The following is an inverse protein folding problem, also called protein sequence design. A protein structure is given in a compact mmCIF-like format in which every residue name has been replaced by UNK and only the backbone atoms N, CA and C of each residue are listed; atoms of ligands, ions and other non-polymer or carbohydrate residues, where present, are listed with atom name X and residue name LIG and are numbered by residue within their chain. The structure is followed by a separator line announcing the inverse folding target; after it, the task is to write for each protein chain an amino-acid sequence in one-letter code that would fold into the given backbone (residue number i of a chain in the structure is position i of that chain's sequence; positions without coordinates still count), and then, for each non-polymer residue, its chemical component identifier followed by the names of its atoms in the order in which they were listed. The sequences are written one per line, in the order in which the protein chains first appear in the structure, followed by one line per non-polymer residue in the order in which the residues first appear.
data_IF_215460227416
#
_entry.id   IF_215460227416
#
_cell.length_a   1.000
_cell.length_b   1.000
_cell.length_c   1.000
_cell.angle_alpha   90.00
_cell.angle_beta   90.00
_cell.angle_gamma   90.00
#
_symmetry.space_group_name_H-M   'P 1'
#
loop_
_entity.id
_entity.type
_entity.pdbx_description
1 polymer ?
#
# COMPACT_ATOMS: atom_id res chain seq x y z
N UNK A 1 28.17 -34.96 32.40
CA UNK A 1 28.28 -34.38 33.48
C UNK A 1 27.67 -33.87 34.46
N UNK A 2 27.79 -34.13 35.62
CA UNK A 2 26.99 -32.98 36.81
C UNK A 2 26.33 -31.51 36.45
N UNK A 3 25.76 -30.96 37.14
CA UNK A 3 24.37 -31.36 37.77
C UNK A 3 23.73 -29.87 38.10
N UNK A 4 22.50 -29.71 38.59
CA UNK A 4 21.92 -29.09 38.90
C UNK A 4 22.28 -27.21 38.73
N UNK A 5 21.33 -26.33 38.80
CA UNK A 5 19.95 -26.20 39.05
C UNK A 5 19.45 -24.16 39.63
N UNK A 6 18.04 -24.11 39.76
CA UNK A 6 17.61 -22.74 40.17
C UNK A 6 17.38 -21.44 39.41
N UNK A 7 16.55 -20.81 39.57
CA UNK A 7 15.43 -20.11 39.86
C UNK A 7 15.27 -19.24 39.84
N UNK A 8 13.59 -18.24 39.27
CA UNK A 8 13.04 -17.50 39.17
C UNK A 8 14.05 -16.18 39.73
N UNK A 9 13.57 -14.81 39.67
CA UNK A 9 12.96 -14.00 40.55
C UNK A 9 12.25 -12.76 39.35
N UNK A 10 11.26 -12.17 39.66
CA UNK A 10 10.72 -11.21 38.91
C UNK A 10 10.91 -9.85 39.72
N UNK A 11 11.41 -8.98 38.93
CA UNK A 11 11.46 -7.36 39.29
C UNK A 11 10.98 -6.31 38.58
N UNK A 12 9.50 -5.65 38.47
CA UNK A 12 9.19 -4.94 38.16
C UNK A 12 9.77 -3.50 38.79
N UNK A 13 10.54 -2.33 38.11
CA UNK A 13 10.81 -1.26 38.73
C UNK A 13 10.63 0.09 37.80
N UNK A 14 9.64 0.94 38.06
CA UNK A 14 9.18 2.40 37.43
C UNK A 14 10.36 3.25 38.34
N UNK A 15 10.93 3.98 37.79
CA UNK A 15 12.20 4.81 37.99
C UNK A 15 12.50 5.38 37.30
N UNK A 16 11.99 7.12 36.94
CA UNK A 16 12.25 8.35 36.67
C UNK A 16 11.57 9.32 37.19
N UNK A 17 11.89 9.92 39.12
CA UNK A 17 12.81 10.64 38.73
C UNK A 17 12.56 12.13 38.51
N UNK A 18 12.41 13.00 39.28
CA UNK A 18 12.59 14.50 39.77
C UNK A 18 12.22 14.75 40.73
N UNK A 19 13.52 15.35 41.52
CA UNK A 19 14.04 15.90 42.79
C UNK A 19 14.82 16.87 43.03
N UNK A 20 14.89 17.76 44.22
CA UNK A 20 15.50 19.28 45.06
C UNK A 20 14.52 20.61 44.27
N UNK A 21 14.44 20.63 45.37
CA UNK A 21 14.65 21.24 46.37
C UNK A 21 15.73 22.80 46.36
N UNK A 22 15.88 23.22 47.52
CA UNK A 22 14.89 24.26 48.00
C UNK A 22 15.68 26.09 48.17
N UNK A 23 15.41 26.99 48.83
CA UNK A 23 14.50 26.56 50.11
C UNK A 23 15.22 28.09 51.03
N UNK A 24 13.96 28.93 51.65
CA UNK A 24 14.11 29.87 52.07
C UNK A 24 12.95 30.38 53.47
N UNK A 25 12.82 31.29 54.07
CA UNK A 25 11.33 31.50 54.83
C UNK A 25 11.87 32.93 55.27
N UNK A 26 10.77 33.52 55.64
CA UNK A 26 10.34 34.64 56.60
C UNK A 26 8.95 34.89 56.94
N UNK A 27 8.79 34.98 57.87
CA UNK A 27 7.30 35.62 58.66
C UNK A 27 5.84 35.44 57.66
N UNK A 28 4.56 35.16 59.19
CA UNK A 28 3.44 35.87 59.07
C UNK A 28 2.35 34.48 59.10
N UNK A 29 2.30 34.75 60.44
CA UNK A 29 0.84 34.37 61.48
C UNK A 29 -0.32 33.81 61.06
N UNK A 30 -0.90 33.58 62.59
CA UNK A 30 -2.01 32.78 62.50
C UNK A 30 -3.47 32.80 61.74
N UNK A 31 -4.26 31.74 61.08
CA UNK A 31 -5.29 30.96 61.69
C UNK A 31 -5.89 29.87 61.33
N UNK A 32 -6.95 29.43 61.71
CA UNK A 32 -7.97 27.98 61.55
C UNK A 32 -8.39 27.34 60.33
N UNK A 33 -8.97 26.16 60.86
CA UNK A 33 -9.32 25.39 59.52
C UNK A 33 -10.50 25.69 58.39
N UNK A 34 -10.17 24.89 57.32
CA UNK A 34 -11.49 24.13 57.14
C UNK A 34 -11.12 22.99 56.32
N UNK A 35 -11.83 21.67 56.70
CA UNK A 35 -11.37 20.30 55.78
C UNK A 35 -12.34 20.79 54.29
N UNK A 36 -11.96 19.38 53.73
CA UNK A 36 -13.16 19.22 52.98
C UNK A 36 -12.75 19.91 50.85
N UNK A 37 -12.02 18.85 50.48
CA UNK A 37 -12.37 18.54 49.07
C UNK A 37 -10.99 17.37 48.68
N UNK A 38 -10.90 16.22 48.66
CA UNK A 38 -9.85 15.11 47.72
C UNK A 38 -10.96 15.47 46.27
N UNK A 39 -10.60 16.40 45.53
CA UNK A 39 -11.14 16.24 44.07
C UNK A 39 -10.11 15.04 43.38
N UNK A 40 -10.80 13.77 42.57
CA UNK A 40 -10.39 13.04 42.28
C UNK A 40 -11.30 13.05 40.51
N UNK A 41 -10.43 14.70 39.95
CA UNK A 41 -10.77 15.59 39.13
C UNK A 41 -9.85 15.35 37.69
N UNK A 42 -9.10 14.15 38.35
CA UNK A 42 -8.22 14.13 36.55
C UNK A 42 -9.02 13.26 35.52
N UNK A 43 -9.89 14.40 34.63
CA UNK A 43 -10.29 14.82 33.61
C UNK A 43 -9.34 13.77 32.81
N UNK A 44 -9.87 12.54 32.53
CA UNK A 44 -9.15 11.82 31.99
C UNK A 44 -9.32 12.49 30.17
N UNK A 45 -8.18 13.08 29.72
CA UNK A 45 -8.11 12.82 28.33
C UNK A 45 -8.19 12.46 27.60
N UNK A 46 -9.41 12.09 26.88
CA UNK A 46 -9.91 11.20 26.30
C UNK A 46 -8.22 10.85 25.00
N UNK A 47 -7.65 10.42 24.72
CA UNK A 47 -6.77 10.36 23.61
C UNK A 47 -7.74 10.61 22.14
N UNK A 48 -7.15 11.96 21.81
CA UNK A 48 -7.64 12.00 20.51
C UNK A 48 -6.53 12.01 19.30
N UNK A 49 -7.24 11.53 18.03
CA UNK A 49 -6.64 10.31 17.67
C UNK A 49 -5.95 11.54 16.77
N UNK A 50 -4.06 11.29 16.34
CA UNK A 50 -3.44 12.29 15.81
C UNK A 50 -3.02 11.05 14.59
N UNK A 51 -2.79 12.37 13.26
CA UNK A 51 -2.25 12.61 12.29
C UNK A 51 -0.73 12.25 12.14
N UNK A 52 0.01 10.82 11.69
CA UNK A 52 1.19 11.20 12.46
C UNK A 52 2.10 11.15 10.84
N UNK A 53 1.80 11.79 9.82
CA UNK A 53 2.41 12.91 8.80
C UNK A 53 2.14 14.51 9.08
N UNK A 54 0.96 14.75 9.47
CA UNK A 54 0.73 16.24 10.41
C UNK A 54 1.30 16.99 11.49
N UNK A 55 1.08 15.86 12.33
CA UNK A 55 1.11 15.82 14.32
C UNK A 55 -0.27 16.65 14.80
N UNK A 56 -1.48 16.73 14.32
CA UNK A 56 -2.43 17.41 14.49
C UNK A 56 -3.33 16.15 14.70
N UNK A 57 -4.32 16.59 15.28
CA UNK A 57 -5.87 16.21 15.59
C UNK A 57 -6.23 15.28 14.43
N UNK A 58 -6.32 14.58 14.21
CA UNK A 58 -7.82 14.13 13.07
C UNK A 58 -9.21 14.85 12.85
N UNK A 59 -9.36 14.82 11.86
CA UNK A 59 -10.52 14.98 11.83
C UNK A 59 -11.87 14.47 12.15
N UNK A 60 -13.02 15.01 12.67
CA UNK A 60 -14.02 14.19 12.55
C UNK A 60 -14.24 13.58 14.33
N UNK A 61 -14.91 13.02 14.63
CA UNK A 61 -14.95 11.72 15.94
C UNK A 61 -14.82 10.40 15.97
N UNK A 62 -14.48 9.42 16.69
CA UNK A 62 -13.78 8.46 16.64
C UNK A 62 -15.45 7.96 16.00
N UNK A 63 -15.09 6.36 15.14
CA UNK A 63 -16.15 5.57 15.03
C UNK A 63 -16.16 4.71 14.77
N UNK A 64 -17.29 3.60 14.71
CA UNK A 64 -16.97 2.21 14.41
C UNK A 64 -17.24 1.42 12.90
N UNK A 65 -17.75 2.48 12.41
CA UNK A 65 -18.59 2.27 11.23
C UNK A 65 -17.97 2.53 10.48
N UNK A 66 -16.93 1.30 9.27
CA UNK A 66 -16.53 1.41 7.94
C UNK A 66 -16.61 1.15 6.75
N UNK A 67 -16.44 1.86 5.59
CA UNK A 67 -16.96 1.52 4.39
C UNK A 67 -15.43 1.21 3.51
N UNK A 68 -15.71 0.89 2.68
CA UNK A 68 -14.10 0.56 1.69
C UNK A 68 -14.45 -0.64 0.71
N UNK A 69 -13.15 -0.13 0.05
CA UNK A 69 -13.21 -1.12 -1.67
C UNK A 69 -12.03 -1.77 -1.39
N UNK A 70 -12.56 -2.86 -2.22
CA UNK A 70 -11.06 -4.00 -2.46
C UNK A 70 -10.82 -3.82 -3.79
N UNK A 71 -9.51 -3.26 -4.42
CA UNK A 71 -9.34 -3.06 -5.84
C UNK A 71 -7.62 -3.27 -6.28
N UNK A 72 -7.85 -4.59 -6.86
CA UNK A 72 -6.59 -4.86 -7.33
C UNK A 72 -5.84 -4.21 -8.62
N UNK A 73 -6.56 -4.20 -9.49
CA UNK A 73 -6.45 -4.10 -10.86
C UNK A 73 -7.82 -3.01 -11.56
N UNK A 74 -9.08 -4.13 -10.47
CA UNK A 74 -10.22 -3.66 -10.70
C UNK A 74 -11.00 -4.19 -9.81
N UNK A 75 -12.56 -4.00 -9.50
CA UNK A 75 -12.96 -4.49 -8.58
C UNK A 75 -12.94 -5.93 -8.19
N UNK A 76 -12.78 -6.32 -7.22
CA UNK A 76 -12.29 -7.37 -6.35
C UNK A 76 -14.05 -8.40 -5.48
N UNK A 77 -14.62 -8.95 -6.09
CA UNK A 77 -15.44 -9.35 -6.05
C UNK A 77 -15.68 -10.95 -4.67
N UNK A 78 -16.64 -10.83 -3.75
CA UNK A 78 -16.63 -12.04 -2.87
C UNK A 78 -15.07 -12.07 -1.64
N UNK A 79 -14.70 -10.88 -1.88
CA UNK A 79 -13.23 -11.11 -0.68
C UNK A 79 -13.51 -10.63 0.52
N UNK A 80 -12.89 -11.68 1.49
CA UNK A 80 -13.28 -11.72 3.07
C UNK A 80 -12.49 -10.28 2.92
N UNK A 81 -12.65 -9.30 4.15
CA UNK A 81 -12.15 -8.20 4.52
C UNK A 81 -12.13 -8.32 5.82
N UNK A 82 -10.98 -8.71 7.10
CA UNK A 82 -10.78 -8.56 8.27
C UNK A 82 -10.09 -7.07 8.72
N UNK A 83 -10.36 -6.73 9.63
CA UNK A 83 -9.96 -5.45 10.36
C UNK A 83 -9.06 -5.90 11.80
N UNK A 84 -8.16 -5.92 11.74
CA UNK A 84 -6.98 -6.34 13.20
C UNK A 84 -7.00 -4.59 13.86
N UNK A 85 -6.13 -4.86 15.43
CA UNK A 85 -5.10 -4.05 15.79
C UNK A 85 -3.89 -4.50 15.90
N UNK A 86 -2.91 -3.33 14.98
CA UNK A 86 -1.69 -3.31 15.04
C UNK A 86 -0.91 -3.60 16.37
N UNK A 87 0.00 -4.68 16.47
CA UNK A 87 1.03 -4.75 17.56
C UNK A 87 1.69 -3.70 17.56
N UNK A 88 2.66 -3.20 18.36
CA UNK A 88 4.07 -2.67 18.34
C UNK A 88 5.31 -2.78 17.66
N UNK A 89 5.52 -4.06 17.44
CA UNK A 89 6.24 -4.59 16.25
C UNK A 89 5.73 -4.88 15.05
N UNK A 90 4.66 -4.56 14.49
CA UNK A 90 3.69 -4.05 13.25
C UNK A 90 2.95 -5.61 12.85
N UNK A 91 2.84 -6.42 13.47
CA UNK A 91 2.00 -7.61 13.69
C UNK A 91 0.71 -7.59 13.80
N UNK A 92 -0.24 -8.31 13.55
CA UNK A 92 -1.63 -8.64 13.71
C UNK A 92 -1.80 -8.74 15.44
N UNK A 93 -2.58 -7.67 15.90
CA UNK A 93 -3.33 -7.80 16.86
C UNK A 93 -4.34 -8.74 17.41
N UNK A 94 -5.40 -8.41 18.02
CA UNK A 94 -7.02 -8.91 17.74
C UNK A 94 -7.94 -8.29 16.76
N UNK A 95 -8.97 -9.09 16.20
CA UNK A 95 -9.36 -8.95 15.29
C UNK A 95 -10.64 -8.03 15.72
N UNK A 96 -11.06 -6.97 15.05
CA UNK A 96 -12.32 -6.34 15.36
C UNK A 96 -13.50 -6.07 14.66
N UNK A 97 -13.34 -6.60 13.30
CA UNK A 97 -14.72 -6.67 12.80
C UNK A 97 -14.00 -7.78 11.47
N UNK A 98 -15.44 -7.86 10.48
CA UNK A 98 -15.31 -9.19 9.46
C UNK A 98 -16.43 -8.25 8.07
N UNK A 99 -16.10 -8.22 6.69
CA UNK A 99 -17.16 -7.84 6.21
C UNK A 99 -16.73 -8.55 5.10
N UNK A 100 -17.93 -8.94 3.85
CA UNK A 100 -17.54 -9.79 2.44
C UNK A 100 -17.72 -8.91 1.76
N UNK A 101 -17.00 -8.37 0.41
CA UNK A 101 -17.17 -7.66 -0.36
C UNK A 101 -18.45 -7.75 -1.06
N UNK A 102 -18.81 -6.93 -2.24
CA UNK A 102 -20.00 -6.64 -2.89
C UNK A 102 -19.43 -7.16 -4.53
N UNK A 103 -20.47 -7.03 -4.94
CA UNK A 103 -19.94 -7.14 -6.96
C UNK A 103 -19.09 -6.53 -7.15
N UNK A 104 -19.60 -4.94 -6.55
CA UNK A 104 -18.34 -3.76 -7.03
C UNK A 104 -17.61 -3.48 -6.27
N UNK A 105 -17.03 -4.44 -5.70
CA UNK A 105 -16.11 -4.50 -4.97
C UNK A 105 -16.02 -3.71 -3.05
N UNK A 106 -17.12 -3.48 -2.86
CA UNK A 106 -17.18 -2.47 -2.09
C UNK A 106 -17.90 -3.13 -0.66
N UNK A 107 -17.36 -3.11 0.41
CA UNK A 107 -17.79 -3.59 1.91
C UNK A 107 -18.16 -2.59 3.19
N UNK A 108 -19.18 -3.02 3.56
CA UNK A 108 -19.44 -2.26 4.88
C UNK A 108 -19.05 -3.20 5.54
N UNK A 109 -18.65 -2.39 6.82
CA UNK A 109 -17.79 -3.30 8.25
C UNK A 109 -18.53 -2.42 9.88
N UNK A 110 -19.23 -2.95 10.75
CA UNK A 110 -18.73 -2.42 12.00
C UNK A 110 -17.31 -3.14 12.99
N UNK A 111 -17.10 -2.15 13.20
CA UNK A 111 -15.90 -2.73 14.56
C UNK A 111 -16.34 -2.86 15.99
N UNK A 112 -16.15 -3.51 16.81
CA UNK A 112 -16.22 -4.39 18.13
C UNK A 112 -15.90 -2.88 18.84
N UNK A 113 -15.04 -2.49 18.28
CA UNK A 113 -14.71 -1.11 19.47
C UNK A 113 -14.00 -0.11 18.39
N UNK A 114 -14.23 1.30 18.75
CA UNK A 114 -13.94 2.37 18.03
C UNK A 114 -11.80 2.18 17.75
N UNK A 115 -11.15 2.51 17.43
CA UNK A 115 -9.78 2.48 17.16
C UNK A 115 -9.57 3.64 17.93
N UNK A 116 -8.74 4.12 18.84
CA UNK A 116 -7.90 4.94 19.80
C UNK A 116 -8.26 4.82 20.90
N UNK A 117 -9.25 3.77 21.49
CA UNK A 117 -9.19 3.74 22.38
C UNK A 117 -8.38 2.41 23.24
N UNK A 118 -7.27 1.57 22.43
CA UNK A 118 -7.13 1.11 23.25
C UNK A 118 -5.19 0.98 22.57
N UNK A 119 -5.60 1.34 20.93
CA UNK A 119 -4.18 1.20 19.75
C UNK A 119 -4.34 2.30 18.43
N UNK A 120 -3.05 2.50 18.31
CA UNK A 120 -3.24 4.06 17.36
C UNK A 120 -3.27 3.28 15.86
N UNK A 121 -3.46 1.77 15.48
CA UNK A 121 -3.55 1.48 13.88
C UNK A 121 -4.40 0.74 13.91
N UNK A 122 -5.09 0.62 12.88
CA UNK A 122 -5.71 -0.77 12.15
C UNK A 122 -5.53 -1.23 10.84
N UNK A 123 -5.12 -2.54 10.66
CA UNK A 123 -4.67 -3.23 9.36
C UNK A 123 -6.36 -3.56 9.28
N UNK A 124 -6.36 -3.31 7.81
CA UNK A 124 -7.70 -4.37 6.92
C UNK A 124 -6.69 -4.93 6.17
N UNK A 125 -6.91 -6.88 6.12
CA UNK A 125 -6.74 -7.04 5.24
C UNK A 125 -7.84 -8.02 4.15
N UNK A 126 -7.77 -8.04 3.05
CA UNK A 126 -8.73 -8.54 2.36
C UNK A 126 -7.89 -10.28 1.42
N UNK A 127 -8.49 -10.96 1.79
CA UNK A 127 -8.08 -12.59 1.44
C UNK A 127 -8.83 -13.15 0.41
N UNK A 128 -8.69 -13.87 -0.98
CA UNK A 128 -9.68 -14.27 -1.60
C UNK A 128 -10.30 -13.76 -2.35
N UNK A 129 -11.99 -14.05 -2.83
CA UNK A 129 -12.27 -13.05 -4.03
C UNK A 129 -11.50 -13.43 -5.25
N UNK A 130 -12.43 -12.38 -6.07
CA UNK A 130 -11.77 -12.65 -7.90
C UNK A 130 -12.23 -11.21 -7.95
N UNK A 131 -11.06 -10.59 -9.74
CA UNK A 131 -11.09 -9.41 -9.96
C UNK A 131 -11.33 -9.30 -11.38
N UNK A 132 -11.65 -8.61 -12.63
CA UNK A 132 -10.98 -8.72 -13.59
C UNK A 132 -9.87 -7.79 -13.97
N UNK A 133 -8.73 -8.63 -14.14
CA UNK A 133 -7.41 -7.58 -14.70
C UNK A 133 -7.72 -6.64 -15.78
N UNK A 134 -7.09 -5.59 -15.79
CA UNK A 134 -6.98 -4.46 -16.81
C UNK A 134 -6.31 -4.67 -18.15
N UNK A 135 -5.29 -5.64 -17.85
CA UNK A 135 -4.09 -5.52 -18.67
C UNK A 135 -4.24 -7.09 -19.86
N UNK A 136 -5.11 -8.17 -19.34
CA UNK A 136 -5.08 -9.14 -20.08
C UNK A 136 -6.67 -9.53 -19.91
N UNK A 137 -7.59 -8.50 -19.15
CA UNK A 137 -9.35 -8.93 -18.90
C UNK A 137 -9.69 -10.47 -18.44
N UNK A 138 -8.73 -11.06 -17.88
CA UNK A 138 -8.95 -12.43 -17.53
C UNK A 138 -9.39 -12.46 -15.72
N UNK A 139 -10.17 -12.82 -14.99
CA UNK A 139 -10.30 -13.30 -13.82
C UNK A 139 -9.38 -13.73 -13.24
N UNK A 140 -8.83 -13.05 -12.10
CA UNK A 140 -7.78 -13.43 -11.35
C UNK A 140 -7.92 -13.46 -9.87
N UNK A 141 -7.55 -14.19 -9.18
CA UNK A 141 -7.59 -14.62 -7.83
C UNK A 141 -7.44 -13.33 -7.07
N UNK A 142 -7.71 -12.93 -5.79
CA UNK A 142 -7.06 -12.16 -5.16
C UNK A 142 -6.61 -13.07 -3.86
N UNK A 143 -4.98 -12.75 -3.66
CA UNK A 143 -4.60 -13.26 -2.96
C UNK A 143 -4.38 -12.78 -1.34
N UNK A 144 -4.13 -11.92 -1.20
CA UNK A 144 -3.94 -10.93 -0.14
C UNK A 144 -3.93 -9.58 -0.27
N UNK A 145 -4.69 -8.36 -0.15
CA UNK A 145 -4.36 -7.23 0.29
C UNK A 145 -4.16 -6.74 1.73
N UNK A 146 -3.45 -6.08 1.77
CA UNK A 146 -3.47 -5.07 3.29
C UNK A 146 -3.46 -3.41 3.10
N UNK A 147 -4.00 -3.14 3.96
CA UNK A 147 -4.00 -1.60 4.32
C UNK A 147 -4.26 -1.47 5.75
N UNK A 148 -3.25 -0.45 6.31
CA UNK A 148 -2.54 0.41 7.40
C UNK A 148 -3.55 1.61 7.58
N UNK A 149 -4.33 2.09 8.60
CA UNK A 149 -4.76 3.24 8.90
C UNK A 149 -4.21 4.10 10.01
N UNK A 150 -3.96 4.87 10.57
CA UNK A 150 -3.47 5.43 11.88
C UNK A 150 -5.26 5.70 12.45
N UNK A 151 -5.88 5.64 11.82
CA UNK A 151 -7.43 6.48 12.57
C UNK A 151 -8.45 6.57 11.61
N UNK A 152 -9.80 6.26 12.43
CA UNK A 152 -11.04 5.91 11.61
C UNK A 152 -12.09 7.07 12.42
N UNK A 153 -12.82 7.66 11.80
CA UNK A 153 -13.40 8.60 12.09
C UNK A 153 -14.56 9.48 11.40
N UNK A 154 -15.66 9.95 11.70
CA UNK A 154 -16.53 10.58 10.96
C UNK A 154 -16.36 10.73 10.10
N UNK A 155 -15.36 11.85 9.47
CA UNK A 155 -14.64 12.47 8.59
C UNK A 155 -13.74 11.35 7.34
N UNK A 156 -13.26 10.58 8.07
CA UNK A 156 -12.65 9.57 7.24
C UNK A 156 -12.67 7.78 7.87
N UNK A 157 -13.36 7.73 7.12
CA UNK A 157 -13.86 5.89 7.65
C UNK A 157 -14.18 5.60 6.32
N UNK A 158 -13.22 5.97 5.22
CA UNK A 158 -13.93 5.02 3.95
C UNK A 158 -12.60 4.21 3.27
N UNK A 159 -12.25 3.61 3.11
CA UNK A 159 -10.64 3.01 2.86
C UNK A 159 -10.31 2.13 1.40
N UNK A 160 -9.88 1.94 0.58
CA UNK A 160 -9.60 1.86 -0.70
C UNK A 160 -8.55 0.45 -0.64
N UNK A 161 -8.06 0.04 -0.69
CA UNK A 161 -7.33 -1.67 -0.01
C UNK A 161 -7.11 -1.90 -2.17
N UNK A 162 -5.40 -1.98 -2.23
CA UNK A 162 -4.98 -2.27 -3.17
C UNK A 162 -3.40 -2.72 -3.34
N UNK A 163 -3.14 -3.36 -4.35
CA UNK A 163 -1.58 -3.60 -4.15
C UNK A 163 -0.83 -2.38 -3.58
N UNK A 164 -0.63 -1.10 -3.98
CA UNK A 164 0.18 0.33 -3.30
C UNK A 164 -0.09 0.16 -1.77
N UNK A 165 -1.38 0.16 -1.37
CA UNK A 165 -1.46 -0.36 0.13
C UNK A 165 -1.05 -1.05 0.66
N UNK A 166 -0.70 -2.60 0.27
CA UNK A 166 -0.17 -3.64 0.69
C UNK A 166 1.38 -3.26 0.55
N UNK A 167 2.18 -2.67 -0.03
CA UNK A 167 3.53 -2.32 -0.16
C UNK A 167 3.71 -1.63 0.86
N UNK A 168 2.94 -0.62 1.12
CA UNK A 168 2.72 0.76 2.38
C UNK A 168 2.82 -0.39 3.45
N UNK A 169 1.91 -1.20 3.79
CA UNK A 169 1.73 -2.06 4.97
C UNK A 169 2.74 -2.74 5.44
N UNK A 170 3.57 -3.12 4.49
CA UNK A 170 4.23 -4.43 4.50
C UNK A 170 6.09 -3.95 4.66
N UNK A 171 6.00 -2.48 4.14
CA UNK A 171 6.77 -1.16 4.49
C UNK A 171 6.53 -1.03 6.30
N UNK A 172 5.33 -0.90 6.37
CA UNK A 172 5.47 -0.54 7.85
C UNK A 172 5.72 -1.69 8.92
N UNK A 173 5.12 -2.67 8.17
CA UNK A 173 5.54 -3.72 9.26
C UNK A 173 7.08 -3.85 9.17
N UNK A 174 8.00 -3.91 8.77
CA UNK A 174 9.46 -3.70 8.57
C UNK A 174 10.08 -3.37 9.15
N UNK A 175 9.31 -1.60 8.96
CA UNK A 175 10.19 -0.99 9.96
C UNK A 175 9.57 -0.97 10.97
N UNK A 176 8.49 -2.01 12.04
CA UNK A 176 8.51 -1.76 12.89
C UNK A 176 8.96 -3.35 13.54
N UNK A 177 9.07 -4.49 12.61
CA UNK A 177 9.53 -5.32 13.21
C UNK A 177 11.61 -5.63 13.46
N UNK A 178 11.95 -4.34 13.45
CA UNK A 178 13.62 -3.81 13.55
C UNK A 178 13.35 -3.02 14.74
N UNK A 179 12.37 -2.61 15.01
CA UNK A 179 12.41 -2.02 16.60
C UNK A 179 12.09 -0.08 15.53
N UNK A 180 11.75 0.18 15.17
CA UNK A 180 10.88 1.01 14.58
C UNK A 180 9.62 1.17 15.42
N UNK A 181 9.09 2.82 15.56
CA UNK A 181 7.66 3.31 15.88
C UNK A 181 7.02 3.03 15.21
N UNK A 182 5.39 2.97 14.84
CA UNK A 182 4.38 2.22 14.34
C UNK A 182 4.39 3.54 12.71
N UNK A 183 4.40 4.98 13.98
CA UNK A 183 4.32 6.11 12.83
C UNK A 183 5.52 6.26 12.16
N UNK A 184 6.42 6.21 12.46
CA UNK A 184 7.92 6.28 11.03
C UNK A 184 7.65 4.96 10.20
N UNK A 185 7.35 3.66 10.71
CA UNK A 185 7.08 2.69 9.87
C UNK A 185 5.56 3.16 8.59
N UNK A 186 4.50 3.72 9.38
CA UNK A 186 3.39 4.16 8.87
C UNK A 186 4.49 5.28 7.63
N UNK A 187 4.75 6.59 8.08
CA UNK A 187 4.98 7.42 6.85
C UNK A 187 6.29 7.00 6.27
N UNK A 188 7.23 5.89 6.19
CA UNK A 188 7.81 5.08 5.45
C UNK A 188 6.98 4.48 4.40
N UNK A 189 6.31 3.70 4.56
CA UNK A 189 5.30 3.11 3.64
C UNK A 189 4.68 3.97 3.16
N UNK A 190 3.46 4.61 3.47
CA UNK A 190 3.22 5.60 2.52
C UNK A 190 3.77 6.80 1.98
N UNK A 191 5.01 7.07 1.82
CA UNK A 191 6.03 7.81 1.50
C UNK A 191 6.34 7.28 0.20
N UNK A 192 6.38 5.79 0.27
CA UNK A 192 7.38 5.09 -1.20
C UNK A 192 5.80 5.24 -2.02
N UNK A 193 4.29 4.87 -1.77
CA UNK A 193 3.50 4.88 -2.33
C UNK A 193 3.18 5.92 -2.88
N UNK A 194 2.75 7.20 -2.53
CA UNK A 194 3.15 8.73 -2.91
C UNK A 194 4.12 8.77 -3.57
N UNK A 195 5.22 8.96 -3.62
CA UNK A 195 6.36 8.61 -4.25
C UNK A 195 6.94 7.92 -5.46
N UNK A 196 5.10 7.64 -5.94
CA UNK A 196 5.53 6.51 -6.99
C UNK A 196 6.86 6.00 -7.66
N UNK A 197 6.72 4.74 -7.46
CA UNK A 197 7.75 3.74 -8.08
C UNK A 197 8.64 5.20 -9.29
N UNK A 198 9.07 6.02 -8.84
CA UNK A 198 10.69 6.90 -9.08
C UNK A 198 10.12 7.92 -10.37
N UNK A 199 8.74 8.40 -10.29
CA UNK A 199 8.29 9.20 -10.93
C UNK A 199 8.51 10.76 -10.02
N UNK A 200 8.59 12.00 -11.26
CA UNK A 200 8.19 13.41 -10.69
C UNK A 200 6.90 13.61 -10.40
N UNK A 201 6.31 12.81 -10.13
CA UNK A 201 4.28 13.05 -10.12
C UNK A 201 3.88 11.68 -9.24
N UNK A 202 3.55 12.32 -8.34
CA UNK A 202 3.32 10.88 -6.94
C UNK A 202 1.69 11.14 -7.31
N UNK A 203 1.03 9.98 -6.94
CA UNK A 203 -0.45 9.62 -6.89
C UNK A 203 -1.61 11.01 -6.33
N UNK A 204 -0.61 11.48 -5.71
CA UNK A 204 -1.26 12.92 -5.24
C UNK A 204 -0.52 14.28 -5.13
N UNK A 205 -1.11 14.64 -6.69
CA UNK A 205 -0.02 16.04 -6.80
C UNK A 205 -0.48 16.85 -5.72
N UNK A 206 -1.48 17.28 -5.39
CA UNK A 206 -1.90 18.66 -5.10
C UNK A 206 -2.96 18.63 -3.82
N UNK A 207 -3.40 17.45 -3.20
CA UNK A 207 -4.12 16.98 -1.93
C UNK A 207 -3.02 16.77 -0.68
N UNK A 208 -2.63 17.88 -0.13
CA UNK A 208 -1.46 17.83 0.92
C UNK A 208 -2.40 17.46 2.34
N UNK A 209 -4.06 18.05 2.60
CA UNK A 209 -4.54 18.68 3.79
C UNK A 209 -4.61 17.26 4.81
N UNK A 210 -4.09 16.46 4.88
CA UNK A 210 -4.15 14.90 5.79
C UNK A 210 -2.66 14.38 5.54
N UNK A 211 -1.77 15.15 4.93
CA UNK A 211 -0.32 14.75 4.84
C UNK A 211 0.22 14.00 4.30
N UNK A 212 -0.52 12.98 4.10
CA UNK A 212 -0.62 11.27 3.43
C UNK A 212 -1.22 10.00 3.79
N UNK A 213 -2.35 10.62 4.54
CA UNK A 213 -3.12 9.63 4.83
C UNK A 213 -4.21 9.41 3.88
N UNK A 214 -4.37 10.32 2.59
CA UNK A 214 -5.49 10.80 2.22
C UNK A 214 -5.63 9.15 0.74
N UNK A 215 -4.41 8.74 0.62
CA UNK A 215 -4.48 8.31 -0.87
C UNK A 215 -5.07 7.08 -0.08
N UNK A 216 -5.38 6.53 1.18
CA UNK A 216 -5.98 5.06 1.38
C UNK A 216 -7.53 5.19 1.07
N UNK A 217 -8.05 6.28 0.88
CA UNK A 217 -9.64 6.72 0.66
C UNK A 217 -9.49 7.21 -1.38
N UNK A 218 -8.52 7.20 -1.77
CA UNK A 218 -8.54 7.44 -3.29
C UNK A 218 -9.19 6.04 -3.57
N UNK A 219 -9.76 6.32 -4.61
CA UNK A 219 -10.55 4.88 -5.81
C UNK A 219 -9.38 5.40 -6.78
N UNK A 220 -8.71 4.51 -7.52
CA UNK A 220 -8.00 4.25 -8.68
C UNK A 220 -9.40 4.62 -10.09
N UNK A 221 -8.65 5.74 -10.74
CA UNK A 221 -9.18 6.13 -11.78
C UNK A 221 -10.83 6.59 -11.92
N UNK A 222 -10.61 7.12 -10.46
CA UNK A 222 -11.68 8.33 -10.30
C UNK A 222 -11.25 9.71 -10.68
N UNK A 223 -12.06 10.80 -10.74
CA UNK A 223 -12.22 12.13 -10.89
C UNK A 223 -11.00 12.59 -9.75
N UNK A 224 -10.89 12.02 -8.82
CA UNK A 224 -9.58 12.24 -7.64
C UNK A 224 -8.68 12.08 -8.09
N UNK A 225 -8.61 10.59 -8.57
CA UNK A 225 -6.72 9.97 -9.12
C UNK A 225 -6.17 11.05 -10.53
N UNK A 226 -5.79 11.92 -9.99
CA UNK A 226 -5.46 12.94 -11.16
C UNK A 226 -3.88 12.50 -11.95
N UNK A 227 -4.39 12.33 -13.48
CA UNK A 227 -3.76 12.18 -14.55
C UNK A 227 -3.83 10.34 -14.36
N UNK A 228 -4.77 9.83 -13.38
CA UNK A 228 -4.70 8.60 -13.51
C UNK A 228 -3.83 7.85 -13.17
N UNK A 229 -2.57 8.85 -12.03
CA UNK A 229 -1.80 7.87 -11.55
C UNK A 229 -1.68 6.64 -10.93
N UNK A 230 -2.98 6.42 -9.91
CA UNK A 230 -3.28 5.06 -9.58
C UNK A 230 -3.39 4.11 -10.34
N UNK A 231 -4.66 4.23 -11.07
CA UNK A 231 -4.83 3.17 -11.97
C UNK A 231 -3.90 2.82 -12.88
N UNK A 232 -3.06 3.55 -13.26
CA UNK A 232 -2.20 3.15 -14.31
C UNK A 232 -0.34 2.08 -13.71
N UNK A 233 -0.24 2.66 -12.47
CA UNK A 233 0.25 2.08 -11.59
C UNK A 233 -0.08 0.68 -10.87
N UNK A 234 -1.28 0.60 -11.00
CA UNK A 234 -2.18 -0.51 -10.73
C UNK A 234 -2.24 -1.41 -11.82
N UNK A 235 -2.65 -1.25 -13.33
CA UNK A 235 -2.35 -1.79 -14.29
C UNK A 235 -0.90 -1.92 -14.81
N UNK A 236 0.13 -1.42 -14.72
CA UNK A 236 1.69 -1.93 -15.01
C UNK A 236 1.87 -3.15 -13.92
N UNK A 237 1.30 -3.33 -12.91
CA UNK A 237 1.75 -4.49 -11.93
C UNK A 237 1.09 -5.98 -12.73
N UNK A 238 -0.31 -5.78 -13.05
CA UNK A 238 -0.98 -6.81 -14.03
C UNK A 238 0.37 -6.72 -15.54
N UNK A 239 0.62 -5.99 -15.84
CA UNK A 239 1.30 -6.01 -17.16
C UNK A 239 2.48 -6.43 -17.00
N UNK A 240 3.89 -6.43 -15.88
CA UNK A 240 4.33 -7.14 -15.56
C UNK A 240 4.30 -8.65 -15.16
N UNK A 241 2.79 -9.18 -14.99
CA UNK A 241 2.41 -10.36 -14.79
C UNK A 241 2.00 -10.90 -16.21
N UNK A 242 1.61 -10.24 -17.07
CA UNK A 242 1.68 -10.86 -18.55
C UNK A 242 2.57 -11.44 -19.16
N UNK A 243 3.69 -9.94 -19.28
CA UNK A 243 5.10 -9.98 -19.82
C UNK A 243 5.92 -11.06 -19.31
N UNK A 244 6.09 -11.77 -18.10
CA UNK A 244 6.53 -12.78 -17.41
C UNK A 244 5.89 -14.16 -16.80
N UNK A 245 4.97 -14.36 -17.01
CA UNK A 245 3.56 -15.38 -17.28
C UNK A 245 3.45 -15.38 -15.71
N UNK A 246 3.36 -14.81 -15.18
CA UNK A 246 3.07 -14.86 -13.56
C UNK A 246 1.59 -14.72 -13.29
N UNK A 247 0.80 -15.51 -12.13
CA UNK A 247 0.08 -15.10 -11.68
C UNK A 247 -0.02 -13.63 -11.08
N UNK A 248 -1.08 -12.86 -11.08
CA UNK A 248 -1.31 -11.22 -10.51
C UNK A 248 -1.01 -11.36 -9.28
N UNK A 249 -1.30 -12.55 -8.01
CA UNK A 249 -0.77 -12.08 -7.00
C UNK A 249 1.20 -12.65 -6.87
N UNK A 250 1.39 -12.82 -7.68
CA UNK A 250 2.85 -13.52 -7.37
C UNK A 250 3.55 -12.04 -8.10
N UNK A 251 3.05 -11.05 -9.16
CA UNK A 251 3.07 -9.91 -9.24
C UNK A 251 3.78 -8.92 -7.87
N UNK A 252 2.34 -8.88 -7.30
CA UNK A 252 2.11 -7.97 -5.85
C UNK A 252 3.16 -8.31 -5.33
N UNK A 253 3.65 -9.58 -4.80
CA UNK A 253 3.98 -10.03 -3.92
C UNK A 253 5.62 -9.68 -4.16
N UNK A 254 6.37 -9.71 -6.00
CA UNK A 254 7.45 -9.39 -6.14
C UNK A 254 7.71 -7.70 -6.02
N UNK A 255 6.54 -6.80 -6.28
CA UNK A 255 6.74 -5.66 -6.21
C UNK A 255 7.07 -5.17 -4.85
N UNK A 256 5.98 -5.69 -3.88
CA UNK A 256 6.00 -5.82 -2.28
C UNK A 256 7.49 -5.94 -2.19
N UNK A 257 7.66 -7.60 -1.88
CA UNK A 257 9.12 -7.71 -1.49
C UNK A 257 10.04 -7.16 -1.96
N UNK A 258 10.35 -7.09 -3.48
CA UNK A 258 11.33 -6.10 -3.99
C UNK A 258 11.83 -4.58 -3.65
N UNK A 259 10.44 -3.96 -3.10
CA UNK A 259 10.72 -2.54 -1.75
C UNK A 259 10.57 -2.63 -1.03
N UNK A 260 10.59 -3.73 0.05
CA UNK A 260 10.01 -4.00 1.38
C UNK A 260 11.45 -3.03 2.14
N UNK A 261 12.59 -2.89 1.37
CA UNK A 261 13.66 -1.89 2.12
C UNK A 261 13.43 -0.66 1.99
N UNK A 262 12.36 -0.08 1.26
CA UNK A 262 12.37 1.41 0.37
C UNK A 262 13.78 1.46 -0.83
N UNK A 263 14.20 0.42 -1.30
CA UNK A 263 15.12 0.23 -2.04
C UNK A 263 14.93 -0.94 -3.02
N UNK A 264 14.66 -0.78 -4.47
CA UNK A 264 15.12 -1.86 -5.40
C UNK A 264 15.85 -3.23 -4.92
N UNK A 265 15.24 -4.43 -4.43
CA UNK A 265 16.02 -5.10 -4.13
C UNK A 265 15.69 -7.01 -5.21
N UNK A 266 16.80 -8.06 -5.45
CA UNK A 266 16.21 -8.97 -5.52
C UNK A 266 16.15 -10.07 -4.60
N UNK A 267 16.21 -9.57 -3.41
CA UNK A 267 16.61 -9.93 -2.48
C UNK A 267 16.10 -9.57 -1.22
N UNK A 268 15.11 -10.37 -0.16
CA UNK A 268 14.35 -9.94 1.16
C UNK A 268 15.78 -9.43 1.94
N UNK A 269 14.68 -8.91 3.53
CA UNK A 269 16.16 -8.51 3.94
C UNK A 269 16.75 -9.60 4.88
N UNK A 270 17.92 -9.47 4.85
CA UNK A 270 18.74 -10.63 5.21
C UNK A 270 19.31 -11.43 4.67
N UNK A 271 19.18 -11.19 3.09
CA UNK A 271 19.61 -11.56 1.67
C UNK A 271 19.11 -12.46 0.93
N UNK A 272 18.12 -13.44 1.30
CA UNK A 272 17.22 -14.59 0.51
C UNK A 272 16.62 -13.97 -0.27
N UNK A 273 17.10 -14.65 -1.58
CA UNK A 273 16.68 -14.44 -2.85
C UNK A 273 15.22 -14.46 -2.52
N UNK A 274 14.11 -13.31 -3.20
CA UNK A 274 12.83 -13.85 -3.74
C UNK A 274 12.17 -14.73 -4.55
N UNK A 275 11.90 -15.10 -3.74
CA UNK A 275 10.57 -16.49 -4.69
C UNK A 275 9.77 -16.26 -5.62
N UNK A 276 9.88 -16.51 -6.97
CA UNK A 276 9.00 -16.41 -7.90
C UNK A 276 7.95 -17.27 -7.79
N UNK A 277 8.64 -18.50 -7.85
CA UNK A 277 7.92 -19.66 -8.38
C UNK A 277 7.79 -20.18 -9.59
N UNK A 278 7.11 -21.21 -10.43
CA UNK A 278 6.80 -21.70 -11.69
C UNK A 278 5.94 -22.47 -12.14
N UNK A 279 5.50 -22.36 -13.93
CA UNK A 279 4.35 -22.98 -14.33
C UNK A 279 4.85 -24.36 -14.54
N UNK A 280 4.06 -25.18 -13.89
CA UNK A 280 3.96 -26.87 -14.04
C UNK A 280 3.25 -27.26 -14.50
N UNK A 281 3.24 -27.44 -16.31
CA UNK A 281 1.85 -27.25 -16.78
C UNK A 281 1.32 -25.55 -16.32
N UNK A 282 0.13 -26.59 -16.41
CA UNK A 282 -1.29 -25.03 -16.73
C UNK A 282 -0.98 -25.21 -15.03
N UNK A 283 -0.48 -24.95 -13.89
CA UNK A 283 -0.82 -25.15 -12.66
C UNK A 283 0.89 -24.40 -11.72
N UNK A 284 0.53 -23.13 -11.58
CA UNK A 284 1.44 -22.30 -11.08
C UNK A 284 2.02 -22.89 -9.80
N UNK A 285 3.58 -23.40 -9.41
CA UNK A 285 4.58 -23.85 -8.51
C UNK A 285 4.90 -22.43 -7.34
N UNK A 286 4.16 -21.76 -6.43
CA UNK A 286 4.68 -20.76 -6.09
C UNK A 286 6.39 -20.99 -4.94
N UNK A 287 6.19 -22.46 -4.94
CA UNK A 287 7.35 -23.32 -4.28
C UNK A 287 8.73 -23.54 -4.83
N UNK A 288 7.73 -23.51 -6.04
CA UNK A 288 9.67 -23.94 -7.04
C UNK A 288 10.29 -22.98 -7.20
N UNK A 289 11.89 -23.36 -6.69
CA UNK A 289 13.32 -22.76 -6.85
C UNK A 289 13.57 -21.64 -7.83
N UNK A 290 12.95 -21.15 -8.41
CA UNK A 290 12.62 -20.02 -9.08
C UNK A 290 12.63 -18.39 -8.76
N UNK A 291 13.45 -18.09 -8.85
CA UNK A 291 13.51 -16.45 -7.94
C UNK A 291 14.43 -15.14 -8.86
N UNK A 292 13.72 -14.38 -7.54
CA UNK A 292 14.02 -12.81 -9.11
C UNK A 292 15.41 -12.65 -9.73
N UNK A 293 16.76 -12.92 -8.92
CA UNK A 293 17.99 -13.17 -9.52
C UNK A 293 18.43 -14.01 -10.38
N UNK A 294 17.46 -15.59 -10.84
CA UNK A 294 17.05 -16.20 -12.00
C UNK A 294 16.42 -15.24 -13.11
N UNK A 295 15.46 -14.17 -12.93
CA UNK A 295 14.64 -14.07 -14.28
C UNK A 295 15.32 -12.48 -14.65
N UNK A 296 16.23 -11.80 -13.40
CA UNK A 296 17.10 -10.87 -13.86
C UNK A 296 18.01 -11.41 -14.29
N UNK A 297 18.89 -12.12 -14.36
CA UNK A 297 19.54 -13.23 -15.33
C UNK A 297 19.12 -13.23 -16.61
N UNK A 298 18.27 -13.27 -17.09
CA UNK A 298 17.98 -13.58 -18.39
C UNK A 298 17.61 -11.93 -18.96
N UNK A 299 18.13 -10.94 -18.53
CA UNK A 299 18.01 -9.28 -18.86
C UNK A 299 16.60 -8.71 -18.71
N UNK A 300 15.63 -9.59 -17.46
CA UNK A 300 14.77 -8.84 -16.88
C UNK A 300 14.70 -7.64 -16.01
N UNK A 301 14.40 -6.21 -16.36
CA UNK A 301 14.68 -5.43 -15.38
C UNK A 301 14.28 -5.71 -13.90
N UNK A 302 14.39 -4.55 -12.75
CA UNK A 302 13.59 -4.75 -12.05
C UNK A 302 12.15 -4.49 -11.43
N UNK A 303 11.13 -5.30 -11.09
CA UNK A 303 9.91 -5.43 -11.06
C UNK A 303 9.41 -3.93 -11.37
N UNK A 304 10.04 -2.75 -10.50
CA UNK A 304 9.48 -1.92 -10.59
C UNK A 304 9.73 -0.91 -11.55
N UNK A 305 11.06 -1.26 -12.15
CA UNK A 305 11.62 -0.16 -13.66
C UNK A 305 11.14 -0.82 -14.48
N UNK A 306 10.93 -2.35 -14.80
CA UNK A 306 9.98 -3.29 -15.64
C UNK A 306 8.16 -2.28 -15.45
N UNK A 307 8.08 -2.12 -14.68
CA UNK A 307 6.53 -1.76 -14.36
C UNK A 307 5.86 0.13 -14.59
N UNK A 308 7.35 0.78 -14.31
CA UNK A 308 7.46 2.01 -14.70
C UNK A 308 7.43 2.21 -15.71
N UNK A 309 8.57 1.13 -16.75
CA UNK A 309 8.96 1.84 -18.35
C UNK A 309 7.01 1.22 -18.98
N UNK A 310 6.07 0.18 -18.19
CA UNK A 310 4.91 -0.13 -19.17
C UNK A 310 4.17 1.61 -18.98
N UNK A 311 4.20 1.85 -17.87
CA UNK A 311 3.20 2.73 -17.71
C UNK A 311 4.00 4.21 -19.42
N UNK A 312 4.97 4.46 -18.85
CA UNK A 312 5.76 5.76 -19.68
C UNK A 312 5.46 4.89 -21.63
N UNK A 313 5.88 3.51 -21.71
CA UNK A 313 5.42 3.44 -23.18
C UNK A 313 4.38 3.33 -23.56
N UNK A 314 3.34 2.55 -22.90
CA UNK A 314 1.77 2.97 -23.26
C UNK A 314 1.12 4.70 -23.55
N UNK A 315 1.50 5.42 -22.69
CA UNK A 315 1.55 6.69 -22.78
C UNK A 315 2.28 7.27 -24.39
N UNK A 316 3.59 6.98 -24.42
CA UNK A 316 4.50 7.34 -25.56
C UNK A 316 3.60 6.41 -27.06
N UNK A 317 3.07 5.49 -26.73
CA UNK A 317 2.72 4.14 -27.96
C UNK A 317 1.39 5.19 -28.32
N UNK A 318 0.11 5.42 -27.49
CA UNK A 318 -0.85 6.33 -27.37
C UNK A 318 -0.73 7.69 -28.62
N UNK A 319 0.40 8.73 -27.74
CA UNK A 319 0.87 9.87 -28.68
C UNK A 319 1.45 9.33 -29.75
N UNK A 320 1.85 8.77 -30.14
CA UNK A 320 2.49 7.99 -31.72
C UNK A 320 1.43 7.88 -32.92
N UNK A 321 -0.07 7.21 -31.93
CA UNK A 321 -1.14 6.76 -33.23
C UNK A 321 -2.03 8.11 -33.04
N UNK A 322 -1.97 9.03 -31.98
CA UNK A 322 -2.73 10.41 -32.33
C UNK A 322 -2.24 11.10 -32.75
N UNK A 323 -0.76 11.36 -32.98
CA UNK A 323 -0.29 12.72 -33.00
C UNK A 323 0.03 13.77 -32.03
N UNK A 324 -0.33 13.62 -30.60
CA UNK A 324 -0.61 14.09 -29.60
C UNK A 324 0.02 13.64 -28.13
N UNK A 325 1.19 14.34 -28.14
CA UNK A 325 2.07 14.30 -26.76
C UNK A 325 1.56 14.87 -25.77
N UNK A 326 0.45 15.66 -25.22
CA UNK A 326 0.22 16.51 -24.50
C UNK A 326 -0.35 15.68 -23.13
N UNK A 327 -0.79 14.52 -23.47
CA UNK A 327 -1.26 13.19 -22.14
C UNK A 327 0.02 12.61 -21.55
N UNK A 328 1.02 12.30 -22.58
CA UNK A 328 2.31 12.06 -22.27
C UNK A 328 3.40 12.81 -21.03
N UNK A 329 3.70 13.83 -21.65
CA UNK A 329 4.14 14.99 -21.30
C UNK A 329 3.60 15.80 -19.72
N UNK A 330 1.99 15.87 -20.21
CA UNK A 330 1.43 15.81 -18.76
C UNK A 330 1.78 15.20 -17.61
N UNK A 331 2.10 13.63 -18.11
CA UNK A 331 2.22 12.81 -17.02
C UNK A 331 3.96 12.33 -16.88
N UNK A 332 4.38 12.47 -17.63
CA UNK A 332 5.71 12.39 -17.96
C UNK A 332 6.54 13.85 -18.44
N UNK A 333 7.05 14.63 -17.60
CA UNK A 333 7.42 15.77 -17.98
C UNK A 333 8.55 15.91 -18.59
N UNK A 334 8.81 16.24 -19.82
CA UNK A 334 10.88 16.17 -20.42
C UNK A 334 11.33 17.19 -19.27
N UNK A 335 12.70 16.06 -19.04
CA UNK A 335 13.64 16.77 -18.46
C UNK A 335 14.24 18.39 -19.43
N UNK A 336 14.06 19.50 -18.26
CA UNK A 336 14.83 20.58 -19.46
C UNK A 336 16.63 20.33 -19.82
N UNK A 337 16.65 20.60 -21.21
CA UNK A 337 17.54 20.18 -22.05
C UNK A 337 18.02 18.80 -22.48
N UNK A 338 16.75 17.62 -22.28
CA UNK A 338 16.23 16.34 -23.00
C UNK A 338 15.57 16.49 -24.21
N UNK A 339 16.29 15.25 -25.05
CA UNK A 339 15.65 15.35 -26.68
C UNK A 339 14.13 14.85 -26.11
N UNK A 340 13.43 15.37 -27.16
CA UNK A 340 11.63 15.10 -27.81
C UNK A 340 12.21 13.50 -27.96
N UNK A 341 11.27 12.79 -27.44
CA UNK A 341 11.33 11.24 -27.14
C UNK A 341 10.33 10.98 -28.18
N UNK A 342 9.44 11.51 -28.75
CA UNK A 342 8.71 11.63 -30.01
C UNK A 342 9.38 11.75 -31.60
N UNK A 343 10.64 12.14 -31.28
CA UNK A 343 12.20 11.91 -32.78
C UNK A 343 11.64 10.60 -33.67
N UNK A 344 12.20 10.71 -34.94
CA UNK A 344 11.68 9.98 -36.19
C UNK A 344 12.22 8.71 -35.84
N UNK A 345 11.42 7.85 -35.85
CA UNK A 345 11.85 6.18 -35.62
C UNK A 345 11.45 5.70 -34.39
N UNK A 346 11.08 6.51 -33.23
CA UNK A 346 10.90 6.43 -31.99
C UNK A 346 10.02 5.25 -31.62
N UNK A 347 8.25 6.07 -32.60
CA UNK A 347 7.35 5.42 -32.36
C UNK A 347 7.07 4.03 -32.74
N UNK A 348 7.97 3.56 -33.40
CA UNK A 348 7.72 2.08 -33.49
C UNK A 348 8.39 1.19 -32.87
N UNK A 349 9.20 1.30 -32.10
CA UNK A 349 9.78 1.01 -30.64
C UNK A 349 8.57 0.82 -29.60
N UNK A 350 7.99 2.12 -29.48
CA UNK A 350 6.80 1.74 -28.22
C UNK A 350 5.76 1.09 -29.00
N UNK A 351 5.19 0.57 -30.00
CA UNK A 351 4.23 -0.31 -30.86
C UNK A 351 5.01 -1.65 -30.63
N UNK A 352 6.12 -1.72 -31.07
CA UNK A 352 6.51 -3.34 -30.58
C UNK A 352 6.37 -3.90 -29.21
N UNK A 353 6.98 -2.81 -28.77
CA UNK A 353 6.36 -3.03 -26.83
C UNK A 353 5.66 -3.23 -27.00
N UNK A 354 4.32 -2.93 -27.17
CA UNK A 354 2.65 -2.81 -26.81
C UNK A 354 2.31 -4.26 -27.20
N UNK A 355 2.94 -4.16 -28.32
CA UNK A 355 2.33 -5.34 -29.77
C UNK A 355 3.20 -6.78 -28.81
N UNK A 356 4.43 -6.76 -28.03
CA UNK A 356 4.73 -7.86 -27.18
C UNK A 356 4.11 -8.54 -26.35
N UNK A 357 3.75 -7.63 -25.64
CA UNK A 357 3.37 -7.89 -24.62
C UNK A 357 1.44 -8.29 -25.21
N UNK A 358 1.06 -7.64 -25.67
CA UNK A 358 -0.47 -8.50 -26.44
C UNK A 358 -0.05 -9.76 -26.73
N UNK A 359 0.96 -10.18 -27.43
CA UNK A 359 1.20 -11.58 -27.87
C UNK A 359 1.40 -12.38 -26.62
N UNK A 360 1.70 -11.79 -25.52
CA UNK A 360 1.89 -12.57 -24.44
C UNK A 360 0.88 -13.30 -23.70
N UNK A 361 -0.86 -12.71 -23.77
CA UNK A 361 -1.90 -12.26 -23.37
C UNK A 361 -2.16 -14.11 -24.45
N UNK A 362 -1.93 -13.99 -25.46
CA UNK A 362 -3.04 -15.28 -26.31
C UNK A 362 -1.97 -16.75 -25.93
N UNK A 363 -0.80 -16.31 -25.13
CA UNK A 363 0.58 -17.16 -25.58
C UNK A 363 0.39 -17.93 -23.77
N UNK A 364 1.11 -17.60 -22.81
CA UNK A 364 1.20 -17.38 -21.44
C UNK A 364 -0.33 -18.10 -20.68
N UNK A 365 0.43 -18.82 -19.71
CA UNK A 365 -0.36 -19.81 -18.85
C UNK A 365 -1.17 -19.47 -17.65
N UNK A 366 -1.05 -17.59 -17.48
CA UNK A 366 -2.11 -16.90 -16.81
C UNK A 366 -2.70 -16.71 -17.10
N UNK A 367 -3.31 -16.01 -18.65
CA UNK A 367 -4.51 -15.76 -19.58
C UNK A 367 -5.01 -16.69 -20.38
N UNK A 368 -4.39 -17.84 -20.58
CA UNK A 368 -5.09 -18.85 -21.58
C UNK A 368 -6.13 -19.44 -21.04
N UNK A 369 -6.18 -19.59 -19.51
CA UNK A 369 -7.47 -20.34 -18.96
C UNK A 369 -8.84 -19.84 -19.31
N UNK A 370 -8.54 -18.45 -19.73
CA UNK A 370 -10.19 -18.01 -20.41
C UNK A 370 -10.65 -17.28 -21.62
N UNK A 371 -9.91 -17.58 -22.31
CA UNK A 371 -9.74 -16.95 -23.62
C UNK A 371 -11.32 -17.64 -24.80
N UNK A 372 -12.03 -17.26 -24.85
CA UNK A 372 -13.36 -17.24 -25.27
C UNK A 372 -13.71 -15.83 -25.60
N UNK A 373 -13.52 -14.91 -25.15
CA UNK A 373 -13.60 -13.22 -25.87
C UNK A 373 -12.42 -13.12 -26.63
N UNK A 374 -12.75 -13.68 -28.28
CA UNK A 374 -11.89 -12.21 -28.56
C UNK A 374 -11.99 -10.59 -28.70
N UNK A 375 -11.01 -10.50 -28.67
CA UNK A 375 -11.11 -8.93 -27.70
C UNK A 375 -9.78 -7.94 -27.43
N UNK A 376 -8.76 -8.46 -26.68
CA UNK A 376 -7.95 -7.65 -26.72
C UNK A 376 -7.81 -6.18 -27.12
N UNK A 377 -8.33 -5.61 -26.34
CA UNK A 377 -8.17 -3.99 -26.94
C UNK A 377 -7.03 -3.19 -26.35
N UNK A 378 -6.35 -3.63 -27.40
CA UNK A 378 -4.90 -2.30 -27.04
C UNK A 378 -5.05 -1.15 -25.93
N UNK A 379 -4.61 -0.21 -25.01
CA UNK A 379 -5.30 0.40 -24.74
C UNK A 379 -5.34 1.99 -25.59
N UNK A 380 -6.24 1.62 -26.70
CA UNK A 380 -6.59 2.96 -28.04
C UNK A 380 -7.80 3.95 -26.93
N UNK A 381 -8.38 2.91 -26.02
CA UNK A 381 -8.70 4.37 -24.80
C UNK A 381 -7.40 3.81 -23.91
N UNK A 382 -6.96 4.66 -23.37
CA UNK A 382 -6.18 4.86 -22.53
C UNK A 382 -7.06 4.47 -21.14
N UNK A 383 -6.24 3.54 -19.99
CA UNK A 383 -7.14 3.56 -18.96
C UNK A 383 -6.29 5.07 -18.36
N UNK A 384 -5.97 6.28 -18.78
CA UNK A 384 -6.37 7.50 -18.56
C UNK A 384 -7.14 7.92 -19.21
N UNK A 385 -8.38 7.78 -18.04
CA UNK A 385 -9.30 9.21 -18.09
C UNK A 385 -8.34 10.93 -18.85
N UNK A 386 -8.21 10.93 -20.16
CA UNK A 386 -8.15 12.22 -21.09
C UNK A 386 -9.35 12.29 -20.88
N UNK A 387 -10.04 13.35 -19.85
CA UNK A 387 -11.15 13.68 -19.55
C UNK A 387 -11.86 14.06 -20.71
N UNK A 388 -13.11 13.48 -20.31
CA UNK A 388 -14.57 14.05 -20.45
C UNK A 388 -15.39 14.55 -19.75
#
# INVERSE_FOLDING_TARGET
MIRLTQVSLVAAAFLTACGGGSGGAADGDDSHATGGSCNPGTTVVQPVPINPYTGETAPGSTTTTVTGDVFNSGATTNASVTAYLVNADGSNGAAIGTATTDRDGTFIMTLSQAPFATANYVRFIATGGTYTSTADHTSQTNGALELVTPYITTAFNHFVMTPLTNVASQRMRQVASVGGALAKGYTAGASMVLSLIGFSDPILPNNKVSGGVDYLGLLPGSPDDTLNAYADALNAIEAYGVEYDLPSTISVQLLTQSQLTGTASATLPGGTPINIGQWQGEIFDSSAPYTLPMLESTGAPPPYAEMHQFMMWEYAYVACLSLDSTAHYARFPLQQGSPDMFADGACSTYQSYVSKIGAKVLTNNRSARLVHSVGYVPQIVPVVGAGT
#
